data_IF_284237685256
#
_entry.id   IF_284237685256
#
_cell.length_a   1.000
_cell.length_b   1.000
_cell.length_c   1.000
_cell.angle_alpha   90.00
_cell.angle_beta   90.00
_cell.angle_gamma   90.00
#
_symmetry.space_group_name_H-M   'P 1'
#
loop_
_entity.id
_entity.type
_entity.pdbx_description
1 polymer ?
#
# COMPACT_ATOMS: atom_id res chain seq x y z
N UNK A 1 -32.57 65.13 -2.13
CA UNK A 1 -30.95 64.88 -1.30
C UNK A 1 -30.33 64.44 -2.34
N UNK A 2 -29.19 64.66 -2.92
CA UNK A 2 -28.11 64.61 -3.36
C UNK A 2 -27.10 63.20 -2.95
N UNK A 3 -27.08 62.14 -3.04
CA UNK A 3 -26.13 61.22 -2.21
C UNK A 3 -24.92 61.42 -3.18
N UNK A 4 -23.85 62.34 -2.18
CA UNK A 4 -22.48 62.42 -2.87
C UNK A 4 -21.93 61.43 -2.58
N UNK A 5 -21.77 61.03 -3.66
CA UNK A 5 -21.00 59.47 -3.69
C UNK A 5 -19.18 59.84 -4.10
N UNK A 6 -18.98 59.09 -2.36
CA UNK A 6 -17.57 59.48 -2.32
C UNK A 6 -16.42 58.41 -3.49
N UNK A 7 -15.39 59.09 -3.93
CA UNK A 7 -14.62 58.23 -5.18
C UNK A 7 -13.90 57.42 -3.66
N UNK A 8 -13.54 56.50 -4.43
CA UNK A 8 -12.06 55.62 -4.04
C UNK A 8 -11.03 56.39 -3.75
N UNK A 9 -10.18 56.36 -2.73
CA UNK A 9 -9.30 56.79 -2.99
C UNK A 9 -8.16 55.41 -2.92
N UNK A 10 -6.76 56.20 -3.37
CA UNK A 10 -5.72 55.39 -3.52
C UNK A 10 -4.79 55.05 -2.77
N UNK A 11 -5.06 55.03 -1.64
CA UNK A 11 -5.09 54.19 0.22
C UNK A 11 -6.15 52.97 -0.15
N UNK A 12 -7.25 53.17 -0.15
CA UNK A 12 -8.52 52.24 0.12
C UNK A 12 -8.32 51.61 -1.44
N UNK A 13 -7.54 51.81 -2.39
CA UNK A 13 -7.22 50.25 -3.24
C UNK A 13 -6.02 49.80 -2.81
N UNK A 14 -4.79 50.22 -2.72
CA UNK A 14 -3.77 49.62 -2.43
C UNK A 14 -3.94 48.53 -1.32
N UNK A 15 -4.76 49.28 0.01
CA UNK A 15 -5.75 48.19 1.22
C UNK A 15 -6.28 47.10 0.51
N UNK A 16 -7.21 47.44 -0.88
CA UNK A 16 -8.05 46.51 -1.04
C UNK A 16 -7.37 45.82 -1.91
N UNK A 17 -5.92 46.09 -2.10
CA UNK A 17 -5.57 44.95 -3.35
C UNK A 17 -4.72 44.15 -2.21
N UNK A 18 -4.01 44.88 -1.22
CA UNK A 18 -3.13 43.58 -0.34
C UNK A 18 -4.68 42.84 0.29
N UNK A 19 -5.35 43.26 0.97
CA UNK A 19 -6.52 42.27 1.30
C UNK A 19 -7.43 41.27 0.39
N UNK A 20 -6.99 41.43 -0.93
CA UNK A 20 -7.35 40.17 -1.78
C UNK A 20 -6.07 39.56 -2.14
N UNK A 21 -5.39 40.04 -2.04
CA UNK A 21 -3.65 39.32 -2.37
C UNK A 21 -3.75 37.83 -1.23
N UNK A 22 -3.70 38.30 0.08
CA UNK A 22 -3.88 37.72 1.02
C UNK A 22 -4.83 36.58 1.12
N UNK A 23 -6.00 37.08 0.99
CA UNK A 23 -7.69 36.10 0.74
C UNK A 23 -7.28 35.16 -0.61
N UNK A 24 -6.86 35.46 -1.81
CA UNK A 24 -6.40 34.45 -2.88
C UNK A 24 -5.47 33.86 -2.18
N UNK A 25 -4.22 34.27 -1.95
CA UNK A 25 -3.17 33.21 -1.68
C UNK A 25 -3.47 32.46 -0.53
N UNK A 26 -4.25 32.69 0.23
CA UNK A 26 -4.54 31.83 1.52
C UNK A 26 -5.27 30.60 1.11
N UNK A 27 -6.74 31.25 0.41
CA UNK A 27 -7.46 30.25 -0.25
C UNK A 27 -6.53 29.22 -1.12
N UNK A 28 -5.93 29.41 -1.97
CA UNK A 28 -5.42 28.55 -3.16
C UNK A 28 -4.21 27.94 -2.24
N UNK A 29 -3.69 28.47 -1.26
CA UNK A 29 -2.80 27.40 -0.26
C UNK A 29 -3.88 26.22 0.73
N UNK A 30 -4.76 26.66 1.12
CA UNK A 30 -5.41 25.44 1.67
C UNK A 30 -6.25 24.69 0.59
N UNK A 31 -6.63 25.11 -0.60
CA UNK A 31 -7.23 24.21 -1.79
C UNK A 31 -6.00 22.90 -1.96
N UNK A 32 -4.82 23.48 -2.32
CA UNK A 32 -3.38 22.67 -2.76
C UNK A 32 -2.86 21.84 -1.26
N UNK A 33 -2.99 22.05 -0.03
CA UNK A 33 -3.26 21.20 0.97
C UNK A 33 -3.79 20.14 0.77
N UNK A 34 -5.08 20.26 0.71
CA UNK A 34 -6.45 19.54 0.73
C UNK A 34 -6.26 18.58 -0.25
N UNK A 35 -5.72 19.04 -1.97
CA UNK A 35 -5.37 18.31 -2.58
C UNK A 35 -4.54 16.94 -2.20
N UNK A 36 -3.38 17.48 -1.99
CA UNK A 36 -2.80 16.88 -1.49
C UNK A 36 -2.75 15.51 -0.36
N UNK A 37 -3.60 15.62 0.55
CA UNK A 37 -3.98 15.11 1.42
C UNK A 37 -5.30 13.95 0.96
N UNK A 38 -6.37 14.34 0.06
CA UNK A 38 -7.21 13.78 -0.76
C UNK A 38 -6.12 12.63 -1.56
N UNK A 39 -5.13 13.11 -2.44
CA UNK A 39 -4.40 11.77 -3.52
C UNK A 39 -3.45 11.15 -2.44
N UNK A 40 -3.36 11.36 -1.79
CA UNK A 40 -2.40 10.38 -0.53
C UNK A 40 -3.21 9.32 0.44
N UNK A 41 -4.76 9.62 0.16
CA UNK A 41 -5.90 8.64 0.89
C UNK A 41 -6.21 8.12 0.43
N UNK A 42 -6.59 8.55 -1.26
CA UNK A 42 -6.85 7.44 -1.90
C UNK A 42 -6.11 6.59 -2.35
N UNK A 43 -4.70 6.79 -2.56
CA UNK A 43 -3.66 6.27 -2.33
C UNK A 43 -3.21 5.10 -1.76
N UNK A 44 -3.67 5.28 -0.55
CA UNK A 44 -3.59 4.34 0.86
C UNK A 44 -4.00 3.31 0.95
N UNK A 45 -5.84 4.02 0.20
CA UNK A 45 -7.46 3.07 0.40
C UNK A 45 -7.27 2.31 -0.98
N UNK A 46 -6.61 2.68 -2.08
CA UNK A 46 -6.33 1.69 -2.98
C UNK A 46 -5.21 0.51 -2.70
N UNK A 47 -4.03 0.92 -1.76
CA UNK A 47 -2.97 0.24 -1.33
C UNK A 47 -3.49 -0.82 -0.62
N UNK A 48 -4.54 -0.21 0.37
CA UNK A 48 -4.98 -1.44 1.48
C UNK A 48 -6.04 -2.36 0.69
N UNK A 49 -6.82 -1.98 -0.18
CA UNK A 49 -7.40 -2.83 -1.27
C UNK A 49 -6.89 -4.14 -1.72
N UNK A 50 -5.57 -3.23 -2.09
CA UNK A 50 -5.08 -4.28 -3.21
C UNK A 50 -4.02 -5.42 -2.17
N UNK A 51 -3.60 -4.69 -0.89
CA UNK A 51 -3.11 -5.36 -0.05
C UNK A 51 -4.00 -6.65 0.68
N UNK A 52 -5.16 -6.27 1.13
CA UNK A 52 -6.86 -7.15 1.86
C UNK A 52 -6.56 -8.52 0.30
N UNK A 53 -6.81 -7.94 -0.86
CA UNK A 53 -7.12 -8.63 -2.28
C UNK A 53 -5.97 -10.00 -2.27
N UNK A 54 -4.74 -9.35 -2.55
CA UNK A 54 -3.29 -10.35 -2.44
C UNK A 54 -3.96 -11.18 -1.18
N UNK A 55 -4.18 -11.45 0.24
CA UNK A 55 -4.62 -11.65 1.66
C UNK A 55 -5.72 -12.64 1.05
N UNK A 56 -6.81 -12.48 0.47
CA UNK A 56 -8.06 -13.02 0.32
C UNK A 56 -7.58 -14.33 -0.75
N UNK A 57 -6.69 -13.98 -2.03
CA UNK A 57 -6.52 -14.99 -2.86
C UNK A 57 -5.46 -15.95 -1.87
N UNK A 58 -4.61 -15.31 -1.00
CA UNK A 58 -3.73 -16.55 -0.62
C UNK A 58 -4.49 -17.19 0.25
N UNK A 59 -5.69 -16.66 1.38
CA UNK A 59 -6.54 -17.25 2.31
C UNK A 59 -7.49 -18.40 1.04
N UNK A 60 -7.61 -17.92 0.18
CA UNK A 60 -8.74 -19.65 -0.73
C UNK A 60 -8.14 -20.45 -1.21
N UNK A 61 -6.54 -20.76 -1.31
CA UNK A 61 -5.60 -21.57 -1.02
C UNK A 61 -5.69 -22.60 -0.01
N UNK A 62 -5.41 -23.69 -0.35
CA UNK A 62 -6.05 -24.88 0.89
C UNK A 62 -4.48 -25.17 1.20
N UNK A 63 -4.80 -25.42 2.70
CA UNK A 63 -3.04 -25.38 3.21
C UNK A 63 -3.12 -26.88 2.78
N UNK A 64 -1.15 -26.96 2.84
CA UNK A 64 -0.47 -26.70 1.49
C UNK A 64 -1.18 -27.35 0.47
N UNK A 65 -1.16 -27.21 -0.80
CA UNK A 65 -1.18 -27.86 -1.93
C UNK A 65 -0.39 -29.51 -1.75
N UNK A 66 -0.77 -30.26 -1.83
CA UNK A 66 0.18 -31.78 -1.77
C UNK A 66 0.86 -32.06 -3.11
N UNK A 67 0.92 -30.86 -4.12
CA UNK A 67 1.16 -30.60 -5.53
C UNK A 67 1.79 -29.81 -5.36
N UNK A 68 3.40 -29.69 -5.83
CA UNK A 68 4.12 -28.84 -6.38
C UNK A 68 3.91 -27.63 -7.14
N UNK A 69 2.50 -27.97 -8.02
CA UNK A 69 2.17 -26.75 -9.03
C UNK A 69 0.98 -25.57 -8.58
N UNK A 70 1.09 -26.04 -7.28
CA UNK A 70 0.28 -24.61 -6.57
C UNK A 70 1.15 -23.81 -5.40
N UNK A 71 2.09 -24.16 -5.65
CA UNK A 71 2.85 -23.37 -4.37
C UNK A 71 3.12 -21.88 -4.77
N UNK A 72 3.66 -21.71 -6.19
CA UNK A 72 3.35 -20.47 -6.55
C UNK A 72 2.38 -19.29 -6.49
N UNK A 73 0.94 -20.08 -5.72
CA UNK A 73 -0.11 -19.42 -5.31
C UNK A 73 0.10 -18.67 -4.10
N UNK A 74 0.50 -19.53 -3.27
CA UNK A 74 0.72 -18.15 -1.89
C UNK A 74 2.07 -16.75 -2.22
N UNK A 75 2.86 -16.75 -2.80
CA UNK A 75 3.56 -16.02 -3.88
C UNK A 75 5.33 -16.84 -3.49
N UNK A 76 6.16 -15.92 -3.03
CA UNK A 76 7.75 -16.44 -3.09
C UNK A 76 8.02 -16.42 -2.10
N UNK A 77 8.55 -18.31 -1.78
CA UNK A 77 9.17 -18.70 -0.48
C UNK A 77 10.42 -17.96 -0.77
N UNK A 78 10.60 -17.45 1.14
CA UNK A 78 12.14 -17.11 1.13
C UNK A 78 12.21 -17.94 2.49
N UNK A 79 13.70 -17.55 2.81
CA UNK A 79 14.01 -18.73 3.82
C UNK A 79 14.19 -18.32 5.33
N UNK A 80 13.75 -17.12 5.47
CA UNK A 80 13.80 -16.47 7.05
C UNK A 80 12.62 -15.25 6.52
N UNK A 81 12.03 -14.58 7.68
CA UNK A 81 11.00 -13.54 7.72
C UNK A 81 11.77 -12.13 8.02
N UNK A 82 13.22 -12.56 8.34
CA UNK A 82 14.12 -11.38 8.46
C UNK A 82 14.90 -10.76 6.84
N UNK A 83 14.90 -11.77 6.16
CA UNK A 83 15.19 -11.59 4.80
C UNK A 83 14.54 -11.11 4.02
N UNK A 84 13.22 -10.91 4.33
CA UNK A 84 12.36 -9.88 3.18
C UNK A 84 12.67 -8.53 3.41
N UNK A 85 13.14 -8.30 1.81
CA UNK A 85 13.47 -6.67 1.18
C UNK A 85 12.66 -6.63 0.08
N UNK A 86 10.94 -6.06 0.71
CA UNK A 86 10.11 -5.59 -0.82
C UNK A 86 10.61 -4.00 -0.83
N UNK A 87 11.70 -4.20 -0.98
CA UNK A 87 12.36 -2.96 -1.95
C UNK A 87 13.02 -2.70 -3.01
N UNK A 88 14.21 -4.06 -2.65
CA UNK A 88 15.37 -4.39 -3.53
C UNK A 88 15.33 -5.20 -4.23
N UNK A 89 14.02 -6.55 -4.08
CA UNK A 89 13.87 -7.55 -4.99
C UNK A 89 13.12 -7.51 -6.08
N UNK A 90 13.94 -7.79 -7.08
CA UNK A 90 12.76 -7.27 -8.54
C UNK A 90 12.18 -8.41 -8.53
N UNK A 91 11.40 -9.28 -7.90
CA UNK A 91 10.56 -10.48 -8.16
C UNK A 91 9.15 -10.03 -8.75
N UNK A 92 8.04 -11.25 -8.91
CA UNK A 92 6.80 -11.14 -9.59
C UNK A 92 6.09 -10.26 -8.79
N UNK A 93 5.41 -9.14 -9.66
CA UNK A 93 4.25 -8.23 -8.89
C UNK A 93 3.27 -8.71 -9.61
N UNK A 94 2.68 -8.85 -8.25
CA UNK A 94 1.49 -9.81 -8.31
C UNK A 94 -0.14 -8.53 -8.39
N UNK A 95 0.54 -6.42 -8.96
CA UNK A 95 -0.13 -6.01 -9.20
C UNK A 95 -1.45 -6.55 -10.17
N UNK A 96 -2.50 -6.24 -10.13
CA UNK A 96 -3.46 -6.39 -11.44
C UNK A 96 -2.98 -5.45 -12.64
N UNK A 97 -3.52 -5.59 -13.63
CA UNK A 97 -2.02 -4.93 -14.75
C UNK A 97 -2.70 -2.87 -14.85
N UNK A 98 -3.59 -2.58 -14.22
CA UNK A 98 -4.28 -1.43 -14.14
C UNK A 98 -4.08 -0.77 -13.11
N UNK A 99 -3.24 -1.57 -12.20
CA UNK A 99 -2.48 -0.87 -10.93
C UNK A 99 -1.00 -0.71 -11.15
N UNK A 100 -0.18 -1.53 -12.15
CA UNK A 100 0.74 -2.20 -12.02
C UNK A 100 2.11 -1.18 -12.55
N UNK A 101 1.33 0.29 -12.96
CA UNK A 101 1.69 1.44 -13.64
C UNK A 101 2.30 2.11 -12.21
N UNK A 102 1.64 2.46 -10.89
CA UNK A 102 1.41 3.47 -9.86
C UNK A 102 1.91 2.81 -8.49
N UNK A 103 1.70 0.86 -8.95
CA UNK A 103 1.78 0.27 -7.77
C UNK A 103 2.77 -0.78 -8.30
N UNK A 104 3.63 -1.67 -7.20
CA UNK A 104 4.14 -2.62 -6.99
C UNK A 104 3.36 -3.72 -5.95
N UNK A 105 3.50 -4.74 -6.19
CA UNK A 105 2.51 -5.71 -5.38
C UNK A 105 3.41 -7.20 -4.77
N UNK A 106 4.13 -6.95 -3.80
CA UNK A 106 4.70 -8.35 -3.50
C UNK A 106 4.37 -9.57 -2.70
N UNK A 107 4.37 -10.68 -3.10
CA UNK A 107 3.76 -11.52 -1.83
C UNK A 107 4.84 -12.53 -1.13
N UNK A 108 5.27 -12.63 -0.13
CA UNK A 108 6.14 -13.53 0.53
C UNK A 108 5.65 -14.27 1.68
N UNK A 109 6.11 -15.77 1.12
CA UNK A 109 5.81 -16.85 2.04
C UNK A 109 6.55 -17.41 3.00
N UNK A 110 6.59 -17.48 4.70
CA UNK A 110 7.78 -18.24 5.33
C UNK A 110 6.84 -19.39 6.25
N UNK A 111 7.75 -20.47 5.55
CA UNK A 111 6.94 -21.64 6.76
C UNK A 111 7.42 -21.53 8.23
N UNK A 112 6.74 -22.27 8.53
CA UNK A 112 7.17 -22.74 10.29
C UNK A 112 7.01 -24.72 10.24
N UNK A 113 7.59 -25.22 11.28
CA UNK A 113 7.60 -26.62 12.07
C UNK A 113 6.56 -26.51 12.66
N UNK A 114 6.22 -27.94 13.03
CA UNK A 114 5.44 -28.21 14.34
C UNK A 114 5.79 -27.57 15.47
N UNK A 115 7.14 -27.16 15.82
CA UNK A 115 7.45 -25.89 16.51
C UNK A 115 7.77 -24.64 16.85
N UNK A 116 7.30 -24.49 15.95
CA UNK A 116 6.78 -22.85 15.73
C UNK A 116 8.45 -22.03 14.99
N UNK A 117 9.30 -23.23 14.62
CA UNK A 117 10.78 -23.02 14.16
C UNK A 117 10.45 -22.19 12.42
N UNK A 118 11.08 -21.37 11.84
CA UNK A 118 11.52 -20.67 10.40
C UNK A 118 11.64 -22.18 9.62
N UNK A 119 11.39 -22.17 8.20
CA UNK A 119 11.31 -23.34 7.21
C UNK A 119 11.81 -22.22 5.78
N UNK A 120 13.08 -23.01 5.63
CA UNK A 120 13.49 -22.56 4.72
C UNK A 120 12.69 -23.20 3.38
N UNK A 121 11.73 -22.53 3.23
CA UNK A 121 11.07 -23.13 2.23
C UNK A 121 11.63 -22.81 0.43
N UNK A 122 12.64 -22.50 0.49
CA UNK A 122 13.23 -22.62 -0.92
C UNK A 122 14.46 -23.53 -1.01
N UNK A 123 14.20 -24.20 -0.06
CA UNK A 123 15.39 -25.93 -0.15
C UNK A 123 14.40 -26.87 0.46
N UNK A 124 13.35 -26.30 1.34
CA UNK A 124 12.67 -27.33 2.17
C UNK A 124 11.06 -27.80 1.47
N UNK A 125 10.54 -29.11 1.09
CA UNK A 125 8.88 -28.97 0.76
C UNK A 125 8.01 -28.58 1.83
N UNK A 126 6.88 -27.99 1.12
CA UNK A 126 5.89 -27.20 1.98
C UNK A 126 5.55 -28.43 2.81
N UNK A 127 5.44 -29.63 2.40
CA UNK A 127 5.00 -30.79 3.26
C UNK A 127 5.18 -30.85 4.44
N UNK A 128 6.79 -29.95 4.76
CA UNK A 128 7.34 -30.28 6.19
C UNK A 128 6.51 -29.12 7.14
N UNK A 129 5.62 -28.12 6.05
CA UNK A 129 5.04 -26.68 7.01
C UNK A 129 3.87 -27.30 7.86
N UNK A 130 3.66 -26.69 8.98
CA UNK A 130 2.74 -26.99 9.53
C UNK A 130 1.72 -25.47 10.04
N UNK A 131 2.74 -24.76 9.88
CA UNK A 131 1.97 -23.28 9.24
C UNK A 131 3.12 -22.88 8.39
N UNK A 132 2.40 -21.69 7.35
CA UNK A 132 2.60 -20.84 6.55
C UNK A 132 2.17 -19.08 6.79
N UNK A 133 2.79 -18.06 7.14
CA UNK A 133 2.68 -17.12 6.97
C UNK A 133 3.10 -16.40 5.63
N UNK A 134 1.71 -15.73 5.01
CA UNK A 134 1.92 -15.14 3.83
C UNK A 134 2.01 -13.62 4.40
N UNK A 135 2.89 -12.52 3.51
CA UNK A 135 3.03 -11.42 3.77
C UNK A 135 2.61 -10.72 2.34
N UNK A 136 1.97 -9.53 2.06
CA UNK A 136 2.19 -8.96 1.14
C UNK A 136 1.80 -7.08 1.40
N UNK A 137 3.15 -6.82 0.46
CA UNK A 137 3.49 -5.66 0.39
C UNK A 137 2.94 -5.00 -1.10
N UNK A 138 2.35 -3.71 -0.56
CA UNK A 138 1.97 -2.69 -1.60
C UNK A 138 2.94 -1.75 -1.54
N UNK A 139 3.47 -1.17 -2.47
CA UNK A 139 4.72 -0.40 -2.75
C UNK A 139 3.99 0.79 -3.62
N UNK A 140 4.43 2.03 -3.49
CA UNK A 140 4.53 3.38 -4.47
C UNK A 140 5.64 2.89 -5.30
N UNK A 141 5.37 2.45 -6.71
CA UNK A 141 6.31 2.72 -7.82
C UNK A 141 7.22 4.16 -7.85
N UNK A 142 6.62 5.25 -7.83
CA UNK A 142 7.12 6.16 -7.53
C UNK A 142 7.78 6.40 -5.92
N UNK A 143 9.01 6.35 -6.19
CA UNK A 143 9.63 6.95 -4.72
C UNK A 143 9.82 5.46 -3.32
N UNK A 144 9.94 4.41 -4.23
CA UNK A 144 9.35 2.82 -3.82
C UNK A 144 9.44 2.95 -2.20
N UNK A 145 8.18 3.62 -2.31
CA UNK A 145 7.23 3.13 -0.41
C UNK A 145 6.45 2.58 -0.15
N UNK A 146 7.10 1.51 0.86
CA UNK A 146 5.57 0.78 1.18
C UNK A 146 4.33 1.64 1.99
N UNK A 147 3.59 1.17 1.37
CA UNK A 147 2.00 1.92 1.83
C UNK A 147 1.32 0.76 2.53
N UNK A 148 1.21 0.02 1.95
CA UNK A 148 0.34 -1.04 3.17
C UNK A 148 1.34 -2.68 3.71
N UNK A 149 0.98 -3.07 4.45
CA UNK A 149 1.19 -4.60 4.73
C UNK A 149 0.24 -5.40 5.45
N UNK A 150 -0.16 -6.38 5.08
CA UNK A 150 -1.29 -7.42 5.41
C UNK A 150 -0.11 -9.12 5.36
N UNK A 151 -0.75 -9.51 6.51
CA UNK A 151 -0.29 -10.94 6.71
C UNK A 151 -1.42 -11.97 7.10
N UNK A 152 -1.33 -12.91 6.80
CA UNK A 152 -2.22 -14.22 7.38
C UNK A 152 -1.34 -15.67 7.90
N UNK A 153 -1.52 -15.80 8.77
CA UNK A 153 -1.20 -17.30 9.02
C UNK A 153 -2.35 -18.30 8.42
N UNK A 154 -1.91 -19.11 7.90
CA UNK A 154 -2.79 -20.37 7.66
C UNK A 154 -1.77 -21.56 7.77
N UNK A 155 -2.48 -22.83 8.96
CA UNK A 155 -1.75 -23.28 9.50
C UNK A 155 -2.78 -25.23 8.96
N UNK A 156 -2.39 -26.05 8.99
CA UNK A 156 -3.01 -27.14 8.45
C UNK A 156 -4.19 -27.68 9.48
N UNK A 157 -4.63 -26.63 10.92
CA UNK A 157 -5.33 -27.17 11.75
C UNK A 157 -6.40 -26.33 11.55
N UNK A 158 -6.48 -25.62 10.31
CA UNK A 158 -7.18 -24.35 10.39
C UNK A 158 -6.74 -23.12 10.45
N UNK A 159 -7.27 -21.68 10.33
CA UNK A 159 -7.16 -20.31 10.06
C UNK A 159 -6.56 -19.78 11.22
N UNK A 160 -5.58 -19.28 11.69
CA UNK A 160 -5.06 -18.32 13.43
C UNK A 160 -5.36 -16.92 12.81
#
# INVERSE_FOLDING_TARGET
MRRTRRGFTLLELIIAIFIAALVLGGTLLLMASNLNIVTKATETRIATALAQYQIEMARSVDFPPVYADRQTSFGQAVQAETAINPLTVTDSDFAPDEFQRDFVVRRYVVGYDRMGSELDLTSEPYDKAMKVKVVAYVIRRKGMKILARREIVISRNGLY
#
